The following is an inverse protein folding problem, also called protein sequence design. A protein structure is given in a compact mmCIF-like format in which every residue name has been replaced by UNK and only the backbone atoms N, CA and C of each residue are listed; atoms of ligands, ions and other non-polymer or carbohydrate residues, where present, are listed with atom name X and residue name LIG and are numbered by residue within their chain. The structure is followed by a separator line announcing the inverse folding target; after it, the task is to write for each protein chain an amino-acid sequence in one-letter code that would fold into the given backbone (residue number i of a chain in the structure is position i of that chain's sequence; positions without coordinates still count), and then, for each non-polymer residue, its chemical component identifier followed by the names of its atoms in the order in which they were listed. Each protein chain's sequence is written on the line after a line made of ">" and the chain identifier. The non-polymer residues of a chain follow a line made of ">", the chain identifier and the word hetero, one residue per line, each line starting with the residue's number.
data_IF_116614707659
#
_entry.id   IF_116614707659
#
_cell.length_a   1.000
_cell.length_b   1.000
_cell.length_c   1.000
_cell.angle_alpha   90.00
_cell.angle_beta   90.00
_cell.angle_gamma   90.00
#
_symmetry.space_group_name_H-M   'P 1'
#
loop_
_entity.id
_entity.type
_entity.pdbx_description
1 polymer ?
#
# COMPACT_ATOMS: atom_id res chain seq x y z
N UNK A 1 2.07 6.33 -15.52
CA UNK A 1 1.96 6.64 -14.39
C UNK A 1 2.43 5.65 -12.90
N UNK A 2 2.34 4.64 -13.50
CA UNK A 2 3.20 3.48 -12.66
C UNK A 2 4.94 3.27 -13.21
N UNK A 3 5.31 3.94 -14.00
CA UNK A 3 6.00 3.82 -14.77
C UNK A 3 7.28 5.13 -14.09
N UNK A 4 6.68 6.03 -13.64
CA UNK A 4 7.77 6.95 -12.79
C UNK A 4 7.99 6.37 -11.37
N UNK A 5 7.05 5.94 -10.96
CA UNK A 5 7.60 5.66 -9.59
C UNK A 5 8.73 4.28 -9.50
N UNK A 6 8.27 3.60 -10.52
CA UNK A 6 9.60 2.45 -11.12
C UNK A 6 10.84 2.99 -11.17
N UNK A 7 11.32 4.07 -11.62
CA UNK A 7 12.46 4.32 -12.19
C UNK A 7 13.62 4.89 -10.81
N UNK A 8 13.16 5.42 -10.12
CA UNK A 8 14.20 5.85 -8.80
C UNK A 8 14.47 4.93 -7.15
N UNK A 9 13.16 4.02 -7.10
CA UNK A 9 13.59 3.63 -6.13
C UNK A 9 13.88 2.31 -5.53
N UNK A 10 15.08 1.74 -4.93
CA UNK A 10 16.08 0.87 -4.86
C UNK A 10 15.92 -0.09 -3.46
N UNK A 11 14.02 0.05 -2.85
CA UNK A 11 13.53 -0.59 -1.76
C UNK A 11 12.75 -1.56 -2.22
N UNK A 12 11.80 -1.95 -1.30
CA UNK A 12 11.27 -2.51 -1.86
C UNK A 12 9.64 -1.59 -1.71
N UNK A 13 8.56 -2.49 -1.99
CA UNK A 13 6.94 -1.59 -2.50
C UNK A 13 6.55 -2.57 -1.31
N UNK A 14 5.34 -2.38 -0.96
CA UNK A 14 4.20 -2.30 0.14
C UNK A 14 3.08 -2.39 0.02
N UNK A 15 2.21 -3.78 -0.59
CA UNK A 15 1.27 -3.54 -0.99
C UNK A 15 -0.08 -4.14 0.45
N UNK A 16 -0.60 -3.37 1.17
CA UNK A 16 -1.71 -3.61 2.24
C UNK A 16 -3.29 -3.77 1.19
N UNK A 17 -3.85 -5.03 2.29
CA UNK A 17 -4.71 -5.27 1.94
C UNK A 17 -5.14 -5.78 0.05
N UNK A 18 -4.10 -6.87 -0.39
CA UNK A 18 -4.78 -7.01 -1.27
C UNK A 18 -5.49 -7.63 -2.18
N UNK A 19 -6.73 -8.57 -1.00
CA UNK A 19 -7.28 -8.74 -1.59
C UNK A 19 -7.31 -10.24 -2.46
N UNK A 20 -7.99 -10.43 -3.91
CA UNK A 20 -7.88 -11.02 -4.66
C UNK A 20 -6.46 -10.67 -5.33
N UNK A 21 -6.26 -9.78 -5.02
CA UNK A 21 -4.39 -9.58 -6.00
C UNK A 21 -4.55 -8.78 -7.66
N UNK A 22 -5.89 -7.96 -7.28
CA UNK A 22 -5.96 -7.22 -8.82
C UNK A 22 -4.42 -6.07 -8.89
N UNK A 23 -4.30 -5.02 -7.61
CA UNK A 23 -3.59 -4.18 -8.32
C UNK A 23 -1.87 -5.20 -7.65
N UNK A 24 -1.72 -6.10 -7.17
CA UNK A 24 -0.87 -6.92 -7.17
C UNK A 24 -0.32 -7.25 -8.33
N UNK A 25 -1.31 -7.93 -9.32
CA UNK A 25 -1.03 -8.19 -10.93
C UNK A 25 -0.78 -6.88 -11.53
N UNK A 26 -1.71 -5.52 -11.15
CA UNK A 26 -0.93 -4.78 -11.96
C UNK A 26 0.32 -4.01 -11.63
N UNK A 27 0.89 -4.36 -10.47
CA UNK A 27 2.01 -3.42 -10.28
C UNK A 27 2.92 -4.72 -10.95
N UNK A 28 2.89 -6.04 -10.90
CA UNK A 28 3.54 -6.43 -11.89
C UNK A 28 3.59 -6.32 -13.27
N UNK A 29 2.64 -5.90 -13.98
CA UNK A 29 2.56 -5.89 -15.37
C UNK A 29 3.32 -4.64 -15.49
N UNK A 30 3.21 -3.77 -14.88
CA UNK A 30 4.01 -2.45 -14.75
C UNK A 30 5.27 -2.12 -14.56
N UNK A 31 6.05 -3.51 -14.32
CA UNK A 31 7.21 -3.21 -14.23
C UNK A 31 7.49 -3.42 -12.82
N UNK A 32 7.08 -4.10 -11.89
CA UNK A 32 7.72 -4.00 -10.58
C UNK A 32 8.15 -5.49 -10.61
N UNK A 33 9.31 -6.01 -9.94
CA UNK A 33 10.26 -6.53 -9.97
C UNK A 33 9.67 -7.41 -8.85
N UNK A 34 8.73 -8.67 -9.04
CA UNK A 34 8.42 -9.75 -7.40
C UNK A 34 9.40 -9.48 -7.07
N UNK A 35 10.03 -9.83 -6.81
CA UNK A 35 11.04 -9.79 -5.49
C UNK A 35 11.21 -9.04 -4.81
N UNK A 36 10.63 -7.74 -5.42
CA UNK A 36 10.50 -6.51 -4.51
C UNK A 36 9.30 -6.01 -3.81
N UNK A 37 8.16 -6.54 -4.26
CA UNK A 37 6.70 -6.72 -3.63
C UNK A 37 6.67 -7.97 -2.60
N UNK A 38 5.92 -6.65 -1.80
CA UNK A 38 6.12 -7.51 -0.31
C UNK A 38 4.32 -7.12 -0.32
N UNK A 39 3.73 -8.31 -0.53
CA UNK A 39 2.29 -8.52 0.22
C UNK A 39 1.63 -8.25 1.50
N UNK A 40 0.84 -7.45 1.97
CA UNK A 40 0.55 -8.16 3.43
C UNK A 40 -1.36 -8.43 3.24
N UNK A 41 -1.27 -9.21 3.69
CA UNK A 41 -3.39 -9.93 3.84
C UNK A 41 -3.36 -10.53 5.40
N UNK A 42 -4.34 -9.74 5.62
CA UNK A 42 -4.64 -10.40 7.28
C UNK A 42 -5.70 -11.53 6.84
N UNK A 43 -6.04 -12.01 5.86
CA UNK A 43 -7.09 -13.51 5.44
C UNK A 43 -6.43 -14.43 5.01
N UNK A 44 -6.01 -15.60 5.63
CA UNK A 44 -5.25 -16.47 5.43
C UNK A 44 -5.97 -17.23 4.26
N UNK A 45 -6.88 -16.92 3.98
CA UNK A 45 -7.18 -17.62 2.63
C UNK A 45 -6.93 -16.89 1.67
N UNK A 46 -6.98 -15.39 1.60
CA UNK A 46 -7.02 -14.94 0.81
C UNK A 46 -5.11 -14.56 0.41
N UNK A 47 -4.26 -14.57 1.67
CA UNK A 47 -3.40 -15.10 1.24
C UNK A 47 -2.22 -15.97 0.85
N UNK A 48 -3.37 -17.35 1.01
CA UNK A 48 -3.25 -18.85 0.34
C UNK A 48 -3.07 -18.80 -1.35
N UNK A 49 -4.74 -18.11 -1.44
CA UNK A 49 -4.67 -18.14 -2.95
C UNK A 49 -3.47 -17.03 -3.49
N UNK A 50 -3.16 -15.72 -2.66
CA UNK A 50 -1.98 -15.08 -3.55
C UNK A 50 -0.91 -15.47 -3.79
N UNK A 51 -0.22 -16.29 -2.63
CA UNK A 51 0.38 -17.41 -3.36
C UNK A 51 0.55 -18.59 -4.33
N UNK A 52 -0.46 -18.86 -4.01
CA UNK A 52 -0.67 -19.53 -5.54
C UNK A 52 -0.36 -19.14 -6.38
N UNK A 53 -0.97 -17.85 -7.21
CA UNK A 53 -1.32 -16.72 -7.80
C UNK A 53 -0.25 -16.14 -8.35
N UNK A 54 0.99 -15.54 -7.53
CA UNK A 54 2.08 -14.72 -7.41
C UNK A 54 2.94 -15.62 -6.68
N UNK A 55 3.75 -16.66 -7.09
CA UNK A 55 4.73 -17.30 -5.97
C UNK A 55 6.05 -17.11 -5.77
N UNK A 56 6.08 -15.67 -6.69
CA UNK A 56 7.65 -15.09 -6.44
C UNK A 56 7.29 -13.69 -5.99
N UNK A 57 6.39 -13.74 -5.27
CA UNK A 57 6.19 -12.41 -4.43
C UNK A 57 6.13 -12.85 -2.90
N UNK A 58 6.70 -11.76 -2.18
CA UNK A 58 6.97 -12.44 -1.00
C UNK A 58 5.13 -11.80 -0.21
N UNK A 59 4.33 -12.99 0.16
CA UNK A 59 3.24 -13.01 0.55
C UNK A 59 3.03 -13.08 2.26
N UNK A 60 2.40 -11.84 3.44
CA UNK A 60 2.71 -12.23 4.49
C UNK A 60 1.42 -12.21 4.91
N UNK A 61 1.19 -13.20 5.74
CA UNK A 61 -0.49 -12.85 6.68
C UNK A 61 -0.32 -12.39 8.05
N UNK A 62 -0.78 -11.42 7.99
CA UNK A 62 -0.87 -10.70 9.07
C UNK A 62 -1.18 -9.36 9.00
N UNK A 63 -1.81 -8.84 10.24
CA UNK A 63 -2.60 -7.49 10.46
C UNK A 63 -1.45 -6.01 9.49
N UNK A 64 -2.06 -5.43 9.30
CA UNK A 64 -1.20 -4.30 8.93
C UNK A 64 -1.19 -3.42 9.76
N UNK A 65 -1.59 -3.46 11.21
CA UNK A 65 -1.56 -2.86 12.02
C UNK A 65 0.00 -3.21 12.56
N UNK A 66 0.21 -4.39 12.46
CA UNK A 66 1.58 -5.27 12.70
C UNK A 66 2.58 -5.05 11.88
N UNK A 67 2.80 -3.94 11.16
CA UNK A 67 3.26 -4.26 9.77
C UNK A 67 5.10 -3.68 10.13
N UNK A 68 5.32 -3.45 11.25
CA UNK A 68 7.40 -3.34 11.22
C UNK A 68 7.38 -4.73 11.59
N UNK A 69 6.73 -5.17 12.65
CA UNK A 69 7.12 -6.47 13.12
C UNK A 69 6.83 -8.04 11.49
N UNK A 70 5.99 -7.43 11.06
CA UNK A 70 5.87 -8.36 9.64
C UNK A 70 7.07 -7.92 8.67
N UNK A 71 6.99 -6.99 8.77
CA UNK A 71 8.87 -7.04 7.00
C UNK A 71 9.89 -7.48 7.85
N UNK A 72 9.76 -7.09 9.31
CA UNK A 72 11.28 -7.16 10.03
C UNK A 72 12.28 -6.24 9.57
N UNK A 73 13.65 -6.67 8.83
CA UNK A 73 14.24 -5.85 8.47
C UNK A 73 14.19 -5.25 6.97
N UNK A 74 13.01 -5.77 6.56
CA UNK A 74 12.93 -5.19 5.44
C UNK A 74 12.26 -3.68 5.18
N UNK A 75 11.71 -3.50 6.92
CA UNK A 75 11.18 -2.16 7.37
C UNK A 75 11.77 -1.13 6.45
N UNK A 76 13.46 -0.92 7.18
CA UNK A 76 13.98 0.12 6.92
C UNK A 76 14.67 0.43 5.34
N UNK A 77 13.53 -0.77 4.55
CA UNK A 77 14.39 -0.77 2.67
C UNK A 77 12.83 -0.35 2.31
N UNK A 78 11.65 -0.07 3.18
CA UNK A 78 10.30 0.38 2.46
C UNK A 78 10.66 1.52 1.27
N UNK A 79 10.46 1.65 -0.31
CA UNK A 79 10.55 2.92 -0.56
C UNK A 79 9.03 3.55 -1.02
N UNK A 80 7.97 2.42 -0.85
CA UNK A 80 6.87 2.98 -1.37
C UNK A 80 6.02 2.02 -0.52
N UNK A 81 4.43 2.75 -0.27
CA UNK A 81 3.34 1.77 0.42
C UNK A 81 1.72 1.99 -0.10
N UNK A 82 1.90 0.68 -0.98
CA UNK A 82 0.48 0.93 -1.70
C UNK A 82 -0.54 0.25 -0.84
N UNK A 83 -1.71 1.19 -0.31
CA UNK A 83 -3.21 0.63 0.36
C UNK A 83 -4.31 0.38 -0.68
N UNK A 84 -4.86 -1.01 0.02
CA UNK A 84 -6.23 -1.07 -0.78
C UNK A 84 -7.41 -0.84 -0.05
N UNK A 85 -6.58 -0.93 1.49
CA UNK A 85 -7.75 -1.31 2.59
C UNK A 85 -8.84 0.05 2.33
N UNK A 86 -9.45 -0.72 2.80
CA UNK A 86 -11.31 0.19 2.58
C UNK A 86 -10.60 1.23 4.42
N UNK A 87 -10.00 1.85 4.11
CA UNK A 87 -9.35 2.97 5.48
C UNK A 87 -11.57 3.77 6.44
N UNK A 88 -12.07 4.24 5.19
CA UNK A 88 -13.73 4.88 5.36
C UNK A 88 -14.06 3.77 6.21
N UNK A 89 -14.44 2.23 5.84
CA UNK A 89 -15.18 1.46 6.51
C UNK A 89 -14.57 0.67 7.60
N UNK A 90 -13.13 1.10 8.21
CA UNK A 90 -12.66 0.46 9.26
C UNK A 90 -13.19 1.59 10.28
N UNK A 91 -12.95 0.51 12.08
CA UNK A 91 -13.48 1.27 13.10
C UNK A 91 -12.33 3.11 13.01
N UNK A 92 -12.21 3.76 13.29
CA UNK A 92 -11.00 5.13 14.06
C UNK A 92 -9.97 4.16 14.53
N UNK A 93 -10.28 3.59 15.45
CA UNK A 93 -9.14 2.94 16.50
C UNK A 93 -8.35 1.59 15.42
N UNK A 94 -8.83 0.90 14.13
CA UNK A 94 -7.71 0.26 13.54
C UNK A 94 -6.94 1.23 12.78
N UNK A 95 -7.82 1.92 12.42
CA UNK A 95 -6.93 3.43 11.08
C UNK A 95 -5.83 3.91 11.82
N UNK A 96 -5.86 4.66 12.96
CA UNK A 96 -4.85 4.63 13.89
C UNK A 96 -3.80 3.75 14.26
N UNK A 97 -4.29 2.69 14.61
CA UNK A 97 -3.52 1.53 14.78
C UNK A 97 -2.42 1.67 13.48
N UNK A 98 -2.91 1.26 12.29
CA UNK A 98 -1.83 1.25 10.65
C UNK A 98 -1.71 2.85 10.71
N UNK A 99 -2.07 3.56 10.71
CA UNK A 99 -1.35 5.11 10.81
C UNK A 99 0.10 4.89 11.27
N UNK A 100 -0.11 4.43 12.77
CA UNK A 100 0.74 4.64 13.95
C UNK A 100 2.05 3.23 13.18
N UNK A 101 1.68 2.64 12.57
CA UNK A 101 2.66 1.25 12.12
C UNK A 101 3.01 2.08 10.39
N UNK A 102 2.49 2.45 10.13
CA UNK A 102 3.08 3.08 8.76
C UNK A 102 3.96 4.04 9.21
N UNK A 103 3.74 5.07 10.20
CA UNK A 103 4.82 6.24 10.26
C UNK A 103 5.78 5.48 11.51
N UNK A 104 5.89 4.12 12.07
CA UNK A 104 6.90 3.45 12.24
C UNK A 104 7.93 3.29 11.62
N UNK A 105 7.38 2.47 10.34
CA UNK A 105 7.89 1.86 8.99
C UNK A 105 8.76 3.35 8.25
N UNK A 106 8.50 4.71 8.81
CA UNK A 106 8.57 5.68 7.63
C UNK A 106 9.75 5.74 7.21
N UNK A 107 9.68 5.54 6.07
CA UNK A 107 11.37 5.80 5.02
C UNK A 107 11.17 6.84 5.20
N UNK A 108 12.87 8.07 5.21
CA UNK A 108 12.94 9.46 4.15
C UNK A 108 13.04 9.24 3.08
N UNK A 109 11.67 10.08 2.69
CA UNK A 109 11.33 10.06 1.04
C UNK A 109 10.18 8.83 0.52
N UNK A 110 9.77 8.23 1.30
CA UNK A 110 8.38 7.18 0.97
C UNK A 110 7.50 8.21 0.07
N UNK A 111 6.62 7.24 -1.02
CA UNK A 111 5.67 7.23 -1.07
C UNK A 111 4.50 6.90 -0.58
N UNK A 112 3.43 6.96 -0.51
CA UNK A 112 2.04 6.58 0.17
C UNK A 112 1.29 6.47 -0.72
N UNK A 113 0.82 5.30 -1.41
CA UNK A 113 -0.30 5.31 -2.41
C UNK A 113 -1.61 4.77 -2.06
N UNK A 114 -2.44 5.16 -1.87
CA UNK A 114 -4.14 5.26 -1.41
C UNK A 114 -5.06 4.76 -2.72
N UNK A 115 -5.38 3.44 -2.43
CA UNK A 115 -6.53 3.09 -3.85
C UNK A 115 -7.64 3.26 -2.69
N UNK A 116 -8.68 4.05 -3.19
CA UNK A 116 -10.09 4.40 -2.80
C UNK A 116 -11.56 4.34 -3.78
N UNK A 117 -12.36 3.61 -3.39
CA UNK A 117 -13.85 3.52 -4.32
C UNK A 117 -14.61 4.83 -3.68
N UNK A 118 -13.83 5.21 -2.90
CA UNK A 118 -14.34 6.71 -2.92
C UNK A 118 -14.20 8.30 -3.66
N UNK A 119 -15.10 8.73 -3.90
CA UNK A 119 -14.78 10.19 -4.80
C UNK A 119 -14.30 11.38 -4.31
N UNK A 120 -14.40 11.61 -2.74
CA UNK A 120 -14.14 12.63 -2.11
C UNK A 120 -12.71 12.23 -1.52
N UNK A 121 -11.80 13.30 -1.79
CA UNK A 121 -10.39 13.27 -1.54
C UNK A 121 -10.91 13.80 -0.23
N UNK A 122 -10.60 13.04 1.74
CA UNK A 122 -10.54 14.01 2.33
C UNK A 122 -9.10 13.49 2.42
N UNK A 123 -7.90 14.15 3.12
CA UNK A 123 -7.00 14.42 3.73
C UNK A 123 -7.23 12.78 5.09
N UNK A 124 -6.46 12.43 4.86
CA UNK A 124 -6.05 11.20 5.82
C UNK A 124 -5.71 11.84 7.03
N UNK A 125 -6.98 11.58 8.33
CA UNK A 125 -6.89 12.12 9.30
C UNK A 125 -5.51 11.61 10.03
N UNK A 126 -5.14 10.42 10.35
CA UNK A 126 -3.77 10.05 10.61
C UNK A 126 -2.41 10.55 10.61
N UNK A 127 -2.81 11.26 9.12
CA UNK A 127 -1.27 12.13 8.58
C UNK A 127 -1.12 13.29 9.15
N UNK A 128 -0.78 14.21 9.84
CA UNK A 128 -0.47 15.63 9.70
C UNK A 128 0.77 15.59 9.11
N UNK A 129 1.28 15.04 8.76
CA UNK A 129 2.33 15.37 7.79
C UNK A 129 2.40 14.60 6.32
N UNK A 130 1.59 14.73 6.12
CA UNK A 130 1.17 13.85 4.25
C UNK A 130 0.86 14.58 3.64
N UNK A 131 1.40 15.08 2.46
CA UNK A 131 1.06 15.84 1.75
C UNK A 131 0.22 14.98 0.44
N UNK A 132 -1.10 15.60 0.21
CA UNK A 132 -1.41 14.93 -1.29
C UNK A 132 -0.76 15.51 -2.66
N UNK A 133 0.11 14.60 -3.22
CA UNK A 133 0.60 15.15 -4.58
C UNK A 133 0.30 15.22 -5.67
N UNK A 134 -1.20 14.13 -5.85
CA UNK A 134 -1.61 13.79 -7.07
C UNK A 134 -2.97 12.90 -6.55
N UNK A 135 -4.11 13.26 -7.12
CA UNK A 135 -5.58 12.29 -7.17
C UNK A 135 -5.88 12.13 -8.55
N UNK A 136 -6.03 10.84 -8.88
CA UNK A 136 -6.41 10.85 -10.13
C UNK A 136 -7.56 9.65 -10.25
N UNK A 137 -8.97 9.74 -10.93
CA UNK A 137 -9.86 8.72 -10.73
C UNK A 137 -9.97 7.91 -12.06
N UNK A 138 -9.68 6.58 -11.98
CA UNK A 138 -10.17 5.65 -12.51
C UNK A 138 -11.26 5.23 -13.09
N UNK A 139 -11.87 5.67 -14.48
CA UNK A 139 -13.26 5.33 -14.89
C UNK A 139 -13.31 3.89 -15.22
N UNK A 140 -12.18 3.13 -15.54
CA UNK A 140 -12.75 1.89 -16.27
C UNK A 140 -12.88 0.99 -15.09
N UNK A 141 -13.02 1.30 -13.94
CA UNK A 141 -13.47 0.10 -13.00
C UNK A 141 -15.06 0.69 -12.18
N UNK A 142 -15.69 0.04 -12.60
CA UNK A 142 -17.53 -0.04 -11.83
C UNK A 142 -17.32 -0.58 -10.31
N UNK A 143 -17.78 0.24 -9.49
CA UNK A 143 -17.39 1.23 -9.46
C UNK A 143 -16.05 2.11 -9.74
N UNK A 144 -15.86 3.13 -9.99
CA UNK A 144 -14.65 4.39 -10.28
C UNK A 144 -13.72 4.07 -9.19
N UNK A 145 -12.54 3.61 -9.36
CA UNK A 145 -11.49 3.81 -8.34
C UNK A 145 -10.89 5.20 -8.21
N UNK A 146 -10.03 5.57 -6.73
CA UNK A 146 -9.54 6.69 -6.65
C UNK A 146 -8.12 6.69 -6.05
N UNK A 147 -7.22 6.79 -7.00
CA UNK A 147 -6.31 6.63 -6.63
C UNK A 147 -5.45 8.43 -5.90
N UNK A 148 -4.90 8.19 -4.87
CA UNK A 148 -4.30 9.18 -4.09
C UNK A 148 -2.76 8.53 -3.77
N UNK A 149 -1.85 10.16 -4.45
CA UNK A 149 -0.07 9.71 -3.97
C UNK A 149 -0.22 10.78 -2.92
N UNK A 150 0.55 10.32 -1.93
CA UNK A 150 1.04 11.09 -0.76
C UNK A 150 2.30 10.81 -0.67
N UNK A 151 2.95 12.32 -0.55
CA UNK A 151 4.53 12.15 0.23
C UNK A 151 4.28 12.05 1.93
N UNK A 152 5.34 11.37 2.29
CA UNK A 152 5.46 12.11 3.90
C UNK A 152 6.52 13.10 3.56
N UNK A 153 6.22 14.32 4.21
CA UNK A 153 6.67 15.53 4.87
C UNK A 153 8.41 15.07 5.07
N UNK A 154 9.16 16.09 4.65
CA UNK A 154 10.94 15.98 5.24
C UNK A 154 10.71 16.86 6.76
N UNK A 155 10.61 15.67 7.60
CA UNK A 155 10.71 16.64 8.96
C UNK A 155 12.21 16.74 9.26
#
# INVERSE_FOLDING_TARGET
>A
MASQAVSVCRGYIVELGAGTGVVTASLLEHGIAPERLIVVEKSALLAAHLRGRFPDVTILEGDAADLASLLGWRAQRVSAVVSSLPLKSLPKSTVDQIGSALDAIRPKGATFIQFTYSLRCRAIDWAQEVTCLHSRTIWRNVPPARVNVFAWGNG
#
